data_IF_445581280575
#
_entry.id   IF_445581280575
#
_cell.length_a   1.000
_cell.length_b   1.000
_cell.length_c   1.000
_cell.angle_alpha   90.00
_cell.angle_beta   90.00
_cell.angle_gamma   90.00
#
_symmetry.space_group_name_H-M   'P 1'
#
loop_
_entity.id
_entity.type
_entity.pdbx_description
1 polymer ?
#
# COMPACT_ATOMS: atom_id res chain seq x y z
N UNK A 1 59.15 -36.12 -0.99
CA UNK A 1 59.34 -34.62 -1.73
C UNK A 1 58.52 -34.24 -2.48
N UNK A 2 58.31 -33.16 -2.76
CA UNK A 2 58.14 -31.84 -3.29
C UNK A 2 57.15 -31.70 -4.73
N UNK A 3 56.44 -30.67 -4.62
CA UNK A 3 56.64 -29.22 -4.41
C UNK A 3 55.08 -29.05 -4.99
N UNK A 4 54.36 -27.53 -4.15
CA UNK A 4 53.79 -26.99 -5.51
C UNK A 4 54.26 -25.90 -6.50
N UNK A 5 53.56 -25.52 -7.27
CA UNK A 5 53.59 -23.90 -7.68
C UNK A 5 52.23 -23.20 -8.13
N UNK A 6 52.43 -22.32 -7.75
CA UNK A 6 51.49 -21.35 -7.52
C UNK A 6 51.28 -20.54 -8.76
N UNK A 7 50.40 -20.25 -9.52
CA UNK A 7 50.42 -19.03 -10.14
C UNK A 7 48.93 -18.11 -9.63
N UNK A 8 49.20 -16.85 -9.26
CA UNK A 8 48.47 -16.01 -8.98
C UNK A 8 47.52 -15.31 -9.45
N UNK A 9 46.24 -14.83 -9.69
CA UNK A 9 45.67 -13.68 -10.12
C UNK A 9 44.57 -13.16 -8.79
N UNK A 10 44.68 -11.78 -8.93
CA UNK A 10 44.77 -10.69 -8.09
C UNK A 10 43.25 -10.69 -7.75
N UNK A 11 43.34 -10.17 -6.11
CA UNK A 11 42.45 -9.11 -5.75
C UNK A 11 42.05 -8.55 -6.46
N UNK A 12 41.14 -7.76 -6.87
CA UNK A 12 40.27 -6.92 -7.30
C UNK A 12 39.27 -6.27 -6.73
N UNK A 13 38.50 -6.28 -5.77
CA UNK A 13 36.83 -5.46 -5.35
C UNK A 13 36.31 -6.17 -4.84
N UNK A 14 35.91 -6.29 -3.83
CA UNK A 14 34.28 -6.56 -3.25
C UNK A 14 33.29 -5.91 -3.98
N UNK A 15 32.80 -6.06 -5.12
CA UNK A 15 31.41 -5.34 -5.56
C UNK A 15 30.49 -6.21 -4.16
N UNK A 16 30.59 -5.22 -3.36
CA UNK A 16 29.13 -5.26 -2.66
C UNK A 16 27.84 -5.22 -3.94
N UNK A 17 27.23 -6.44 -3.80
CA UNK A 17 26.14 -6.74 -4.50
C UNK A 17 25.06 -5.92 -3.98
N UNK A 18 24.77 -4.55 -4.08
CA UNK A 18 23.45 -4.27 -3.94
C UNK A 18 22.30 -5.37 -4.19
N UNK A 19 21.96 -5.64 -2.97
CA UNK A 19 20.42 -7.01 -3.43
C UNK A 19 19.25 -5.99 -4.30
N UNK A 20 19.34 -6.12 -5.56
CA UNK A 20 17.94 -5.39 -5.75
C UNK A 20 16.50 -6.56 -5.08
N UNK A 21 16.07 -5.42 -3.87
CA UNK A 21 15.12 -6.23 -3.65
C UNK A 21 13.94 -5.62 -4.49
N UNK A 22 13.40 -6.95 -5.47
CA UNK A 22 12.29 -7.01 -5.90
C UNK A 22 10.78 -6.61 -5.11
N UNK A 23 10.62 -5.83 -5.06
CA UNK A 23 9.40 -4.98 -4.08
C UNK A 23 8.39 -5.68 -4.62
N UNK A 24 6.99 -6.36 -4.54
CA UNK A 24 5.97 -7.10 -5.06
C UNK A 24 4.91 -7.01 -4.04
N UNK A 25 3.99 -6.58 -4.96
CA UNK A 25 2.41 -6.18 -4.29
C UNK A 25 1.63 -6.92 -4.38
N UNK A 26 1.34 -7.23 -2.79
CA UNK A 26 0.51 -8.19 -2.27
C UNK A 26 -0.64 -8.25 -1.23
N UNK A 27 -2.09 -8.65 -1.45
CA UNK A 27 -3.54 -8.96 -1.23
C UNK A 27 -3.67 -8.82 0.20
N UNK A 28 -4.40 -8.57 0.92
CA UNK A 28 -5.51 -8.81 2.05
C UNK A 28 -7.01 -9.16 1.20
N UNK A 29 -7.23 -10.39 1.65
CA UNK A 29 -8.66 -10.61 1.41
C UNK A 29 -9.37 -10.80 2.78
N UNK A 30 -10.59 -10.48 2.96
CA UNK A 30 -11.66 -10.27 3.95
C UNK A 30 -12.81 -11.84 3.86
N UNK A 31 -13.18 -12.59 5.44
CA UNK A 31 -13.93 -13.36 4.86
C UNK A 31 -15.32 -12.92 5.68
N UNK A 32 -16.48 -12.83 5.33
CA UNK A 32 -17.79 -12.36 5.78
C UNK A 32 -18.21 -13.17 6.75
N UNK A 33 -18.56 -12.36 7.50
CA UNK A 33 -19.45 -13.06 9.17
C UNK A 33 -20.67 -11.89 8.99
N UNK A 34 -22.13 -12.16 8.66
CA UNK A 34 -23.00 -12.07 8.37
C UNK A 34 -23.81 -11.09 9.62
N UNK A 35 -23.93 -9.65 9.06
CA UNK A 35 -24.54 -9.11 10.12
C UNK A 35 -24.22 -7.48 9.99
N UNK A 36 -25.59 -6.85 9.77
CA UNK A 36 -25.88 -5.38 9.02
C UNK A 36 -24.85 -4.67 9.28
N UNK A 37 -23.72 -3.70 8.86
CA UNK A 37 -23.12 -2.47 8.72
C UNK A 37 -22.32 -2.10 7.73
N UNK A 38 -22.60 -0.93 7.48
CA UNK A 38 -22.57 -0.02 6.30
C UNK A 38 -20.96 -0.33 5.94
N UNK A 39 -20.73 -0.59 4.38
CA UNK A 39 -19.46 -0.81 3.73
C UNK A 39 -18.99 0.47 3.31
N UNK A 40 -18.02 0.32 4.43
CA UNK A 40 -16.21 1.40 4.21
C UNK A 40 -15.68 0.52 3.22
N UNK A 41 -15.00 0.95 2.64
CA UNK A 41 -13.78 0.82 1.49
C UNK A 41 -12.73 0.30 2.29
N UNK A 42 -12.27 -0.89 1.71
CA UNK A 42 -11.08 -2.05 1.95
C UNK A 42 -10.05 -0.50 1.01
N UNK A 43 -9.07 0.03 2.20
CA UNK A 43 -8.29 0.93 1.15
C UNK A 43 -6.89 -0.11 1.66
N UNK A 44 -5.75 -0.29 0.63
CA UNK A 44 -4.51 -0.61 0.61
C UNK A 44 -4.06 -1.62 1.82
N UNK A 45 -3.74 -2.87 1.74
CA UNK A 45 -3.21 -3.83 2.39
C UNK A 45 -1.73 -3.20 2.70
N UNK A 46 -0.54 -3.48 3.48
CA UNK A 46 0.73 -3.82 2.86
C UNK A 46 1.70 -4.18 4.22
N UNK A 47 2.94 -4.60 3.73
CA UNK A 47 3.64 -6.19 4.71
C UNK A 47 4.58 -5.78 5.51
N UNK A 48 4.92 -6.25 6.79
CA UNK A 48 5.96 -6.53 7.43
C UNK A 48 6.98 -7.25 7.75
N UNK A 49 8.33 -7.49 7.55
CA UNK A 49 8.84 -8.67 7.15
C UNK A 49 8.54 -10.13 7.75
N UNK A 50 8.39 -11.02 7.09
CA UNK A 50 9.01 -12.50 6.54
C UNK A 50 8.86 -12.27 4.91
N UNK A 51 9.72 -11.40 4.31
CA UNK A 51 9.35 -11.07 2.68
C UNK A 51 8.39 -11.25 1.72
N UNK A 52 7.51 -12.55 1.74
CA UNK A 52 6.01 -12.52 0.97
C UNK A 52 5.03 -13.01 1.34
N UNK A 53 4.82 -12.83 2.64
CA UNK A 53 3.66 -13.51 3.24
C UNK A 53 2.49 -11.97 3.67
N UNK A 54 1.18 -12.12 3.36
CA UNK A 54 0.09 -11.43 3.60
C UNK A 54 -0.14 -11.81 5.28
N UNK A 55 -0.22 -10.51 6.14
CA UNK A 55 -0.54 -10.80 7.37
C UNK A 55 -2.29 -10.17 7.63
N UNK A 56 -2.83 -10.67 8.36
CA UNK A 56 -4.05 -10.45 8.75
C UNK A 56 -3.93 -8.81 9.71
N UNK A 57 -4.71 -7.84 9.72
CA UNK A 57 -5.09 -6.98 10.53
C UNK A 57 -7.09 -6.78 10.92
N UNK A 58 -7.13 -6.94 12.03
CA UNK A 58 -8.55 -6.57 12.38
C UNK A 58 -8.26 -5.33 13.19
N UNK A 59 -9.78 -4.12 13.27
CA UNK A 59 -9.75 -3.58 14.17
C UNK A 59 -11.24 -3.83 15.11
N UNK A 60 -11.02 -3.94 16.00
CA UNK A 60 -12.02 -4.68 17.09
C UNK A 60 -12.20 -4.04 18.43
N UNK A 61 -13.84 -3.23 18.70
CA UNK A 61 -13.78 -3.02 20.03
C UNK A 61 -12.90 -1.61 20.88
N UNK A 62 -12.19 -0.93 19.42
CA UNK A 62 -11.07 0.06 19.63
C UNK A 62 -9.61 -0.42 20.23
N UNK A 63 -9.52 -1.34 19.70
CA UNK A 63 -8.06 -2.27 19.40
C UNK A 63 -7.59 -2.58 18.23
N UNK A 64 -6.45 -2.37 17.58
CA UNK A 64 -5.91 -3.10 16.50
C UNK A 64 -5.24 -4.32 17.15
N UNK A 65 -5.83 -5.63 15.90
CA UNK A 65 -5.01 -6.71 16.22
C UNK A 65 -4.33 -7.51 14.98
N UNK A 66 -3.41 -8.45 15.30
CA UNK A 66 -2.79 -8.77 13.66
C UNK A 66 -2.40 -10.08 14.20
N UNK A 67 -2.86 -10.85 12.81
CA UNK A 67 -2.39 -12.60 12.97
C UNK A 67 -1.51 -12.67 11.91
N UNK A 68 -0.32 -13.05 12.81
CA UNK A 68 1.22 -12.86 11.29
C UNK A 68 0.97 -14.57 11.16
N UNK A 69 1.45 -14.49 8.91
CA UNK A 69 1.51 -15.53 8.73
C UNK A 69 2.70 -15.92 9.01
N UNK A 70 2.96 -17.35 9.76
CA UNK A 70 3.98 -18.16 9.90
C UNK A 70 4.43 -19.11 8.78
N UNK A 71 3.71 -19.03 7.62
CA UNK A 71 3.77 -19.81 6.57
C UNK A 71 2.67 -20.87 6.01
N UNK A 72 3.56 -21.69 5.57
CA UNK A 72 2.33 -22.88 5.29
C UNK A 72 2.92 -24.37 5.88
N UNK A 73 1.69 -24.86 6.58
CA UNK A 73 1.98 -26.40 7.24
C UNK A 73 2.10 -27.50 6.25
N UNK A 74 2.11 -28.31 6.44
CA UNK A 74 2.56 -29.49 5.29
C UNK A 74 1.56 -30.12 4.46
N UNK A 75 0.47 -30.00 5.37
CA UNK A 75 -0.99 -30.14 4.62
C UNK A 75 -1.69 -28.67 3.19
N UNK A 76 -0.43 -27.83 3.22
CA UNK A 76 -1.34 -26.63 2.73
C UNK A 76 -1.95 -25.59 2.98
N UNK A 77 -2.10 -25.38 4.61
CA UNK A 77 -2.91 -24.56 5.35
C UNK A 77 -1.80 -23.59 5.79
N UNK A 78 -2.25 -22.22 5.97
CA UNK A 78 -1.42 -20.96 6.27
C UNK A 78 -1.64 -21.00 8.01
N UNK A 79 -0.53 -21.26 8.37
CA UNK A 79 0.08 -21.45 9.89
C UNK A 79 -0.03 -19.80 10.46
N UNK A 80 -1.41 -19.46 10.85
CA UNK A 80 -1.58 -18.64 11.62
C UNK A 80 -1.24 -18.09 12.71
N UNK A 81 -0.44 -17.18 13.08
CA UNK A 81 0.11 -17.12 14.32
C UNK A 81 -0.91 -16.34 15.84
N UNK A 82 -1.11 -16.66 17.20
CA UNK A 82 -2.24 -15.48 18.03
C UNK A 82 -2.44 -14.21 17.69
N UNK A 83 -4.12 -14.52 17.38
CA UNK A 83 -4.09 -13.12 17.80
C UNK A 83 -3.75 -11.90 18.57
N UNK A 84 -3.06 -10.85 18.26
CA UNK A 84 -2.05 -10.52 18.94
C UNK A 84 -2.39 -8.77 18.82
N UNK A 85 -2.87 -8.29 19.90
CA UNK A 85 -3.33 -7.03 20.13
C UNK A 85 -1.98 -6.08 20.48
N UNK A 86 -1.99 -5.32 18.96
CA UNK A 86 -0.99 -4.10 18.81
C UNK A 86 -1.29 -2.43 19.34
N UNK A 87 -2.42 -2.15 19.57
CA UNK A 87 -2.63 -1.04 19.70
C UNK A 87 -3.83 -1.05 20.49
N UNK A 88 -4.57 0.18 21.24
CA UNK A 88 -5.64 0.76 21.50
C UNK A 88 -6.00 2.13 20.93
N UNK A 89 -7.35 2.90 21.28
CA UNK A 89 -7.60 4.20 20.48
C UNK A 89 -8.27 3.86 19.21
N UNK A 90 -8.48 2.88 18.59
CA UNK A 90 -9.78 3.07 17.73
C UNK A 90 -11.28 2.62 17.63
N UNK A 91 -11.37 4.01 18.56
CA UNK A 91 -12.83 3.65 18.80
C UNK A 91 -13.91 4.79 17.35
N UNK A 92 -12.36 5.55 16.96
CA UNK A 92 -13.56 6.34 15.64
C UNK A 92 -14.78 5.72 14.94
N UNK A 93 -15.58 6.60 14.64
CA UNK A 93 -16.97 5.91 14.22
C UNK A 93 -16.72 5.97 12.43
N UNK A 94 -15.57 6.34 12.00
CA UNK A 94 -15.57 6.95 10.44
C UNK A 94 -14.27 6.25 9.95
N UNK A 95 -13.72 5.48 10.15
CA UNK A 95 -12.33 4.90 9.82
C UNK A 95 -12.32 4.06 8.85
N UNK A 96 -12.55 4.53 7.53
CA UNK A 96 -11.63 3.68 6.58
C UNK A 96 -9.96 3.46 7.08
N UNK A 97 -9.70 2.25 7.06
CA UNK A 97 -8.75 1.72 7.53
C UNK A 97 -7.23 1.74 6.28
N UNK A 98 -6.31 2.57 5.92
CA UNK A 98 -5.42 2.31 4.88
C UNK A 98 -4.09 2.29 5.16
N UNK A 99 -3.41 1.22 4.30
CA UNK A 99 -2.40 0.93 4.79
C UNK A 99 -1.23 1.51 3.54
N UNK A 100 -0.13 1.99 3.71
CA UNK A 100 0.83 2.08 2.62
C UNK A 100 2.32 2.41 3.40
N UNK A 101 3.36 2.71 2.59
CA UNK A 101 4.31 2.43 2.68
C UNK A 101 4.87 4.16 3.03
N UNK A 102 4.85 4.67 4.01
CA UNK A 102 5.23 6.08 3.74
C UNK A 102 6.40 6.08 4.04
N UNK A 103 7.15 5.61 4.52
CA UNK A 103 8.78 5.74 4.86
C UNK A 103 9.84 5.23 3.98
N UNK A 104 9.29 4.30 2.84
CA UNK A 104 10.36 3.41 2.18
C UNK A 104 10.70 2.54 2.86
N UNK A 105 10.84 1.53 3.80
CA UNK A 105 11.52 0.74 4.76
C UNK A 105 10.73 -0.58 4.28
N UNK A 106 9.83 -0.52 2.88
CA UNK A 106 9.36 -1.50 2.63
C UNK A 106 8.19 -2.61 3.37
N UNK A 107 8.02 -1.51 4.25
CA UNK A 107 6.69 -2.04 5.31
C UNK A 107 5.72 -1.06 5.22
N UNK A 108 4.83 -1.21 6.12
CA UNK A 108 3.63 0.09 5.90
C UNK A 108 2.68 0.38 6.76
N UNK A 109 2.58 1.49 7.06
CA UNK A 109 2.15 2.04 8.68
C UNK A 109 0.60 1.43 8.50
N UNK A 110 0.00 1.77 9.11
CA UNK A 110 -1.77 1.65 9.13
C UNK A 110 -1.75 2.82 9.73
N UNK A 111 -2.86 3.55 8.47
CA UNK A 111 -3.60 4.99 8.54
C UNK A 111 -5.08 5.08 8.64
N UNK A 112 -5.31 5.89 9.49
CA UNK A 112 -6.54 5.90 10.01
C UNK A 112 -7.19 7.31 9.26
N UNK A 113 -8.37 7.34 8.88
CA UNK A 113 -9.06 8.43 8.25
C UNK A 113 -10.10 9.03 9.69
N UNK A 114 -9.91 10.02 10.32
CA UNK A 114 -10.82 10.01 11.35
C UNK A 114 -11.06 11.76 11.85
N UNK A 115 -12.38 11.90 11.43
CA UNK A 115 -12.70 13.38 11.73
C UNK A 115 -12.22 14.35 10.65
N UNK A 116 -11.92 14.12 9.91
CA UNK A 116 -11.04 14.10 8.47
C UNK A 116 -9.65 15.22 8.52
N UNK A 117 -8.96 14.59 9.90
CA UNK A 117 -7.78 13.95 9.77
C UNK A 117 -7.14 12.66 9.62
N UNK A 118 -5.73 12.94 8.86
CA UNK A 118 -5.25 11.25 8.75
C UNK A 118 -4.00 11.19 9.53
N UNK A 119 -4.44 9.89 10.22
CA UNK A 119 -2.80 9.26 11.30
C UNK A 119 -2.47 8.13 10.98
N UNK A 120 -1.43 7.91 11.02
CA UNK A 120 -0.74 6.69 11.00
C UNK A 120 -0.39 6.12 12.22
N UNK A 121 -0.01 4.91 12.14
CA UNK A 121 1.19 4.20 13.01
C UNK A 121 2.23 3.59 12.39
N UNK A 122 3.53 3.66 12.51
CA UNK A 122 4.89 3.68 11.70
C UNK A 122 4.85 1.78 11.92
N UNK A 123 5.34 1.60 10.98
CA UNK A 123 5.37 -0.03 10.65
C UNK A 123 7.09 -0.32 11.45
N UNK A 124 7.48 -0.26 13.03
CA UNK A 124 9.25 -0.81 13.29
C UNK A 124 9.37 -1.94 12.78
N UNK A 125 8.47 -2.76 12.31
CA UNK A 125 8.57 -4.62 12.26
C UNK A 125 8.41 -5.48 13.03
N UNK A 126 8.66 -6.59 13.30
CA UNK A 126 8.67 -7.67 14.60
C UNK A 126 9.54 -7.64 15.27
N UNK A 127 9.05 -7.99 16.48
CA UNK A 127 9.68 -7.77 17.40
C UNK A 127 10.24 -9.35 18.58
N UNK A 128 11.02 -9.44 18.41
CA UNK A 128 11.58 -10.68 18.84
C UNK A 128 10.25 -11.92 19.35
N UNK A 129 9.26 -11.25 20.67
CA UNK A 129 8.34 -12.12 20.74
C UNK A 129 7.18 -12.26 19.65
N UNK A 130 7.46 -12.31 18.31
CA UNK A 130 6.85 -12.56 17.58
C UNK A 130 5.56 -11.03 17.20
N UNK A 131 5.50 -9.99 18.12
CA UNK A 131 4.25 -9.23 17.59
C UNK A 131 4.97 -8.17 16.75
N UNK A 132 4.14 -7.41 16.00
CA UNK A 132 4.06 -6.48 15.00
C UNK A 132 4.96 -4.94 16.14
N UNK A 133 5.43 -4.52 16.14
CA UNK A 133 5.75 -3.07 16.69
C UNK A 133 5.66 -2.23 16.19
N UNK A 134 4.47 -1.11 16.33
CA UNK A 134 3.84 -0.13 16.21
C UNK A 134 4.39 0.84 16.77
N UNK A 135 4.91 2.13 15.84
CA UNK A 135 5.14 3.89 16.38
C UNK A 135 3.58 4.49 17.23
N UNK A 136 3.95 5.58 17.66
CA UNK A 136 2.94 6.05 17.99
C UNK A 136 1.89 6.64 16.95
N UNK A 137 1.04 6.52 17.24
CA UNK A 137 -0.30 7.25 16.68
C UNK A 137 0.27 8.94 16.33
N UNK A 138 0.69 9.24 14.42
CA UNK A 138 1.19 10.83 14.51
C UNK A 138 0.26 10.67 13.14
N UNK A 139 -0.18 12.32 13.64
CA UNK A 139 -1.08 13.14 12.30
C UNK A 139 -0.03 13.34 11.64
N UNK A 140 -0.84 12.86 10.17
CA UNK A 140 0.33 12.83 8.80
C UNK A 140 -0.43 13.90 7.69
N UNK A 141 -2.65 14.27 8.39
CA UNK A 141 -2.68 15.66 7.55
C UNK A 141 -3.96 16.05 8.11
N UNK A 142 -4.52 16.88 7.28
CA UNK A 142 -5.85 17.49 8.16
C UNK A 142 -6.96 18.01 6.68
N UNK A 143 -8.10 18.26 6.84
CA UNK A 143 -9.08 18.82 6.17
C UNK A 143 -9.65 17.60 5.09
N UNK A 144 -9.69 16.64 5.54
CA UNK A 144 -10.50 15.40 4.48
C UNK A 144 -11.65 15.17 4.91
N UNK A 145 -12.57 16.14 5.17
CA UNK A 145 -13.59 16.38 5.24
C UNK A 145 -14.93 15.83 4.69
N UNK A 146 -14.45 15.91 3.37
CA UNK A 146 -15.71 15.75 2.31
C UNK A 146 -15.92 14.52 1.90
N UNK A 147 -17.19 14.60 1.51
CA UNK A 147 -18.24 13.17 1.40
C UNK A 147 -17.82 12.76 0.18
N UNK A 148 -17.15 13.16 -1.13
CA UNK A 148 -16.56 12.88 -2.41
C UNK A 148 -15.09 12.72 -2.33
N UNK A 149 -14.29 12.54 -0.54
CA UNK A 149 -12.68 12.56 -0.47
C UNK A 149 -12.32 11.01 -0.56
N UNK A 150 -12.76 10.20 -1.23
CA UNK A 150 -12.13 9.05 -1.39
C UNK A 150 -10.34 8.92 -1.76
N UNK A 151 -10.15 8.74 -0.59
CA UNK A 151 -8.40 8.59 -0.11
C UNK A 151 -7.35 7.67 -0.84
N UNK A 152 -6.32 7.37 -1.38
CA UNK A 152 -5.77 6.57 -1.78
C UNK A 152 -4.60 6.29 -1.64
N UNK A 153 -3.47 5.62 -1.73
CA UNK A 153 -2.26 5.91 -1.17
C UNK A 153 -1.83 4.81 -2.10
N UNK A 154 -0.71 5.43 -2.97
CA UNK A 154 0.32 4.48 -4.18
C UNK A 154 1.58 5.63 -4.69
N UNK A 155 2.61 4.29 -4.51
CA UNK A 155 3.58 5.04 -5.08
C UNK A 155 3.64 5.75 -6.57
N UNK A 156 3.80 7.21 -6.73
CA UNK A 156 3.50 7.78 -8.35
C UNK A 156 4.66 7.67 -8.92
N UNK A 157 6.08 8.30 -7.96
CA UNK A 157 7.05 8.64 -8.39
C UNK A 157 7.73 7.74 -8.49
N UNK A 158 7.71 6.63 -7.83
CA UNK A 158 9.20 5.29 -7.88
C UNK A 158 10.02 5.34 -6.99
N UNK A 159 10.11 6.33 -5.37
CA UNK A 159 10.41 6.85 -4.84
C UNK A 159 10.72 5.48 -3.76
N UNK A 160 9.83 4.39 -3.84
CA UNK A 160 9.67 3.94 -2.63
C UNK A 160 8.54 4.25 -1.52
N UNK A 161 7.97 5.41 -1.22
CA UNK A 161 7.05 5.91 -0.68
C UNK A 161 5.91 6.33 -1.32
N UNK A 162 4.68 6.08 -0.79
CA UNK A 162 3.36 6.14 -1.15
C UNK A 162 3.61 7.99 -1.04
N UNK A 163 2.25 8.01 -2.19
CA UNK A 163 2.01 9.65 -2.15
C UNK A 163 0.28 9.27 -1.20
N UNK A 164 -0.27 10.57 -0.83
CA UNK A 164 -1.75 10.67 -0.97
C UNK A 164 -2.25 10.96 -1.94
N UNK A 165 -3.32 10.14 -1.93
CA UNK A 165 -4.28 10.78 -3.55
C UNK A 165 -5.61 10.87 -3.00
N UNK A 166 -6.42 12.44 -3.43
CA UNK A 166 -7.46 12.36 -3.21
C UNK A 166 -7.76 12.50 -4.54
N UNK A 167 -9.43 11.70 -4.65
CA UNK A 167 -10.60 12.10 -5.69
C UNK A 167 -11.55 12.97 -5.10
N UNK A 168 -11.57 13.97 -6.29
CA UNK A 168 -12.60 15.39 -6.01
C UNK A 168 -13.03 15.99 -7.40
N UNK A 169 -14.94 15.76 -7.44
CA UNK A 169 -14.70 16.34 -8.47
C UNK A 169 -14.63 15.40 -9.85
N UNK A 170 -14.25 14.44 -9.67
CA UNK A 170 -13.49 13.29 -11.03
C UNK A 170 -12.43 13.90 -11.28
N UNK A 171 -11.61 14.72 -10.91
CA UNK A 171 -10.22 15.15 -10.65
C UNK A 171 -9.56 13.73 -10.10
N UNK A 172 -8.24 13.38 -9.92
CA UNK A 172 -7.19 12.98 -9.42
C UNK A 172 -6.21 14.06 -8.83
N UNK A 173 -6.27 14.32 -7.11
CA UNK A 173 -5.22 15.28 -6.87
C UNK A 173 -4.13 14.11 -5.99
N UNK A 174 -2.86 14.76 -6.41
CA UNK A 174 -1.74 13.97 -5.07
C UNK A 174 -1.18 15.57 -4.59
N UNK A 175 -0.87 14.37 -3.30
CA UNK A 175 0.22 15.12 -2.10
C UNK A 175 1.47 14.60 -2.30
N UNK A 176 2.84 14.70 -3.02
CA UNK A 176 4.19 14.15 -3.14
C UNK A 176 4.18 13.88 -1.71
N UNK A 177 4.92 12.53 -1.22
CA UNK A 177 5.99 12.52 -0.13
C UNK A 177 7.32 12.77 -0.43
N UNK A 178 7.59 13.46 0.12
CA UNK A 178 8.88 14.49 0.08
C UNK A 178 9.79 13.98 1.63
N UNK A 179 9.67 12.38 2.18
CA UNK A 179 9.92 11.97 3.22
C UNK A 179 9.28 12.13 4.39
N UNK A 180 9.99 11.62 6.10
CA UNK A 180 9.15 11.22 6.91
C UNK A 180 10.39 12.33 8.21
N UNK A 181 9.64 13.07 8.78
CA UNK A 181 10.32 14.27 9.74
C UNK A 181 10.89 13.39 11.05
N UNK A 182 11.89 14.08 11.41
CA UNK A 182 12.29 13.17 12.73
C UNK A 182 11.06 12.94 13.78
N UNK A 183 9.96 13.98 13.34
CA UNK A 183 9.15 13.45 14.92
C UNK A 183 7.81 12.43 14.33
N UNK A 184 8.21 11.83 13.27
CA UNK A 184 7.33 10.70 12.50
C UNK A 184 6.20 11.46 11.55
N UNK A 185 6.19 12.78 11.00
CA UNK A 185 5.11 13.20 10.59
C UNK A 185 5.42 12.84 8.82
N UNK A 186 4.64 12.85 7.96
CA UNK A 186 5.45 12.99 6.58
C UNK A 186 5.19 14.23 6.32
N UNK A 187 6.56 14.94 5.12
CA UNK A 187 6.33 15.88 4.42
C UNK A 187 5.82 16.29 3.43
N UNK A 188 4.48 15.88 3.21
CA UNK A 188 3.54 16.58 1.74
C UNK A 188 4.45 17.73 1.39
N UNK A 189 4.35 17.29 -0.20
CA UNK A 189 4.37 18.57 -1.12
C UNK A 189 3.12 19.16 -1.28
N UNK A 190 3.31 20.39 -2.12
CA UNK A 190 2.03 20.90 -2.53
C UNK A 190 0.98 20.07 -3.47
N UNK A 191 -0.60 20.25 -3.49
CA UNK A 191 -2.30 19.50 -3.63
C UNK A 191 -1.27 19.69 -5.20
N UNK A 192 -1.63 19.13 -6.49
CA UNK A 192 -1.21 18.40 -7.40
C UNK A 192 -2.18 17.90 -7.83
N UNK A 193 -3.15 18.80 -9.14
CA UNK A 193 -3.69 17.82 -10.11
C UNK A 193 -2.87 16.73 -10.68
N UNK A 194 -3.28 15.20 -10.55
CA UNK A 194 -2.66 14.40 -11.46
C UNK A 194 -3.48 13.92 -12.33
N UNK A 195 -4.91 14.05 -12.32
CA UNK A 195 -5.99 13.31 -13.45
C UNK A 195 -6.68 14.13 -13.59
N UNK A 196 -7.52 13.54 -14.81
CA UNK A 196 -8.96 14.21 -15.29
C UNK A 196 -9.72 12.96 -15.29
N UNK A 197 -11.16 13.12 -15.37
CA UNK A 197 -12.24 12.86 -16.46
C UNK A 197 -13.21 11.45 -15.53
N UNK A 198 -13.02 11.55 -14.47
CA UNK A 198 -13.44 10.16 -13.28
C UNK A 198 -15.13 10.75 -13.02
N UNK A 199 -15.78 11.93 -13.77
CA UNK A 199 -16.89 12.56 -13.88
C UNK A 199 -18.12 11.71 -12.78
N UNK A 200 -17.98 10.34 -13.63
CA UNK A 200 -19.15 9.52 -13.89
C UNK A 200 -19.77 8.61 -12.25
N UNK A 201 -20.78 8.63 -11.86
CA UNK A 201 -21.30 7.67 -11.02
C UNK A 201 -20.70 6.26 -10.80
N UNK A 202 -20.52 5.79 -11.99
CA UNK A 202 -19.59 4.40 -12.35
C UNK A 202 -18.00 4.35 -12.18
N UNK A 203 -17.54 5.69 -11.99
CA UNK A 203 -15.99 6.00 -11.89
C UNK A 203 -15.67 5.36 -10.81
N UNK A 204 -14.89 4.07 -10.24
CA UNK A 204 -14.14 3.60 -9.06
C UNK A 204 -12.72 3.56 -9.68
N UNK A 205 -12.05 4.07 -8.84
CA UNK A 205 -10.37 4.20 -9.32
C UNK A 205 -10.07 3.48 -8.40
N UNK A 206 -8.63 3.04 -8.58
CA UNK A 206 -7.59 2.06 -8.31
C UNK A 206 -6.30 2.30 -8.52
N UNK A 207 -5.08 1.98 -7.99
CA UNK A 207 -3.81 2.27 -7.94
C UNK A 207 -2.87 0.53 -7.53
N UNK A 208 -2.24 0.10 -8.85
CA UNK A 208 -1.13 -0.99 -8.63
C UNK A 208 -0.06 -0.64 -9.74
N UNK A 209 1.16 -1.12 -9.33
CA UNK A 209 2.11 -1.32 -10.04
C UNK A 209 1.99 -2.62 -11.07
N UNK A 210 1.56 -2.48 -12.01
CA UNK A 210 1.13 -3.28 -12.91
C UNK A 210 2.18 -4.29 -13.84
N UNK A 211 3.05 -3.39 -14.21
CA UNK A 211 4.42 -3.16 -15.00
C UNK A 211 5.63 -3.47 -14.37
N UNK A 212 5.60 -3.66 -12.77
CA UNK A 212 7.30 -3.98 -12.17
C UNK A 212 8.31 -2.50 -12.31
N UNK A 213 7.11 -1.37 -12.18
CA UNK A 213 8.59 -0.09 -12.74
C UNK A 213 8.55 0.47 -11.37
N UNK A 214 8.28 -0.13 -10.14
CA UNK A 214 7.97 0.68 -9.34
C UNK A 214 7.00 1.78 -9.20
N UNK A 215 6.33 1.95 -10.32
CA UNK A 215 4.96 3.17 -9.80
C UNK A 215 3.90 2.93 -10.76
N UNK A 216 3.03 3.02 -9.70
CA UNK A 216 1.45 2.89 -9.25
C UNK A 216 0.55 3.00 -10.92
N UNK A 217 -0.11 2.30 -11.21
CA UNK A 217 -0.49 2.61 -12.48
C UNK A 217 -1.70 3.25 -12.10
N UNK A 218 -3.13 3.92 -13.35
CA UNK A 218 -4.52 4.22 -12.61
C UNK A 218 -5.14 3.27 -13.36
N UNK A 219 -5.61 2.41 -12.62
CA UNK A 219 -7.02 1.39 -13.24
C UNK A 219 -8.25 2.08 -12.61
N UNK A 220 -9.12 2.23 -13.43
CA UNK A 220 -10.37 2.51 -13.96
C UNK A 220 -11.48 1.32 -14.06
N UNK A 221 -12.57 1.35 -13.28
CA UNK A 221 -13.63 0.58 -13.80
C UNK A 221 -14.54 1.79 -14.40
N UNK A 222 -15.64 1.67 -15.40
CA UNK A 222 -16.31 2.40 -15.84
C UNK A 222 -17.30 1.62 -16.73
N UNK A 223 -18.29 1.53 -17.17
CA UNK A 223 -19.57 1.57 -17.51
C UNK A 223 -19.21 -0.30 -17.97
N UNK A 224 -19.22 -1.17 -16.96
CA UNK A 224 -18.86 -2.71 -17.20
C UNK A 224 -17.07 -2.57 -17.88
N UNK A 225 -16.23 -2.10 -18.21
CA UNK A 225 -15.04 -2.01 -18.30
C UNK A 225 -14.01 -2.14 -17.63
N UNK A 226 -12.82 -2.65 -17.22
CA UNK A 226 -11.92 -2.39 -16.66
C UNK A 226 -10.48 -1.78 -17.85
N UNK A 227 -9.95 -0.24 -17.19
CA UNK A 227 -9.36 0.32 -17.77
C UNK A 227 -8.00 0.83 -17.12
N UNK A 228 -6.45 0.77 -17.73
CA UNK A 228 -5.52 0.95 -16.92
C UNK A 228 -4.73 2.07 -18.06
N UNK A 229 -4.23 3.01 -17.32
CA UNK A 229 -3.63 4.38 -17.79
C UNK A 229 -1.51 3.84 -17.10
N UNK A 230 -1.04 3.82 -18.01
CA UNK A 230 0.47 3.51 -17.81
C UNK A 230 0.84 4.38 -17.09
N UNK A 231 1.45 4.54 -15.94
CA UNK A 231 2.26 5.56 -15.19
C UNK A 231 3.92 5.80 -15.90
N UNK A 232 3.79 6.68 -16.86
CA UNK A 232 5.07 6.83 -17.81
C UNK A 232 6.42 7.37 -16.66
N UNK A 233 5.94 7.66 -15.75
CA UNK A 233 6.66 8.80 -15.22
C UNK A 233 6.56 9.92 -14.00
N UNK A 234 6.91 10.54 -13.13
CA UNK A 234 6.77 11.85 -12.34
C UNK A 234 7.32 12.47 -12.51
N UNK A 235 7.31 13.67 -12.93
CA UNK A 235 7.74 15.24 -12.63
C UNK A 235 8.72 15.71 -11.45
N UNK A 236 9.14 16.57 -11.40
CA UNK A 236 9.50 17.23 -10.02
C UNK A 236 8.94 17.89 -9.31
N UNK A 237 7.40 18.38 -10.06
CA UNK A 237 6.68 19.43 -9.42
C UNK A 237 5.36 17.87 -9.15
N UNK A 238 5.46 17.01 -9.16
CA UNK A 238 4.72 15.81 -8.91
C UNK A 238 3.20 15.27 -9.80
N UNK A 239 3.76 16.11 -10.86
CA UNK A 239 2.67 16.01 -12.40
C UNK A 239 2.97 14.38 -12.74
N UNK A 240 2.14 13.26 -13.10
CA UNK A 240 2.16 12.35 -13.80
C UNK A 240 2.02 12.64 -15.36
N UNK A 241 3.03 11.66 -15.60
CA UNK A 241 2.38 11.70 -17.64
C UNK A 241 1.81 9.81 -17.55
N UNK A 242 0.23 9.85 -17.70
CA UNK A 242 -0.18 9.02 -18.18
C UNK A 242 -0.28 8.59 -19.39
N UNK A 243 -0.19 6.99 -19.88
CA UNK A 243 0.02 6.59 -21.23
C UNK A 243 -1.52 6.88 -21.22
N UNK A 244 -1.46 5.97 -22.91
CA UNK A 244 -3.09 5.75 -23.39
C UNK A 244 -3.91 4.69 -22.55
N UNK A 245 -5.34 4.84 -22.72
CA UNK A 245 -6.29 4.00 -22.11
C UNK A 245 -6.32 2.81 -22.51
N UNK A 246 -5.93 2.13 -22.08
CA UNK A 246 -5.93 0.39 -22.20
C UNK A 246 -7.18 -0.34 -21.50
N UNK A 247 -7.86 -1.20 -22.39
CA UNK A 247 -8.98 -1.99 -21.80
C UNK A 247 -8.14 -3.08 -21.60
N UNK A 248 -8.33 -3.50 -20.15
CA UNK A 248 -7.80 -4.76 -19.63
C UNK A 248 -8.82 -5.73 -18.75
N UNK A 249 -10.03 -5.35 -19.09
CA UNK A 249 -10.56 -6.39 -18.52
C UNK A 249 -12.61 -5.95 -18.94
N UNK A 250 -13.35 -6.78 -19.53
CA UNK A 250 -14.66 -6.67 -19.52
C UNK A 250 -15.42 -7.33 -18.60
N UNK A 251 -17.02 -7.41 -19.04
CA UNK A 251 -18.20 -7.68 -18.14
C UNK A 251 -18.02 -7.30 -16.57
N UNK A 252 -17.98 -6.16 -16.43
CA UNK A 252 -17.55 -5.50 -15.16
C UNK A 252 -18.86 -4.78 -14.11
N UNK A 253 -20.20 -4.90 -15.04
CA UNK A 253 -21.52 -4.72 -14.95
C UNK A 253 -22.01 -4.93 -13.38
N UNK A 254 -21.39 -5.47 -13.01
CA UNK A 254 -22.30 -6.03 -11.36
C UNK A 254 -22.13 -4.91 -10.07
N UNK A 255 -23.22 -4.02 -10.07
CA UNK A 255 -23.14 -3.40 -8.42
C UNK A 255 -22.21 -3.97 -7.32
N UNK A 256 -22.00 -5.06 -7.60
CA UNK A 256 -21.02 -5.86 -6.63
C UNK A 256 -19.73 -6.29 -6.39
N UNK A 257 -19.20 -5.76 -8.09
CA UNK A 257 -17.81 -5.79 -8.22
C UNK A 257 -16.83 -5.40 -8.16
N UNK A 258 -16.31 -5.88 -7.26
CA UNK A 258 -15.21 -4.99 -6.70
C UNK A 258 -13.78 -5.65 -7.77
N UNK A 259 -12.53 -4.61 -7.74
CA UNK A 259 -11.23 -5.36 -8.11
C UNK A 259 -10.13 -5.17 -7.26
N UNK A 260 -9.63 -6.03 -7.67
CA UNK A 260 -8.62 -6.17 -6.14
C UNK A 260 -6.85 -6.67 -7.27
N UNK A 261 -6.11 -6.42 -6.45
CA UNK A 261 -4.47 -6.44 -7.42
C UNK A 261 -3.74 -7.85 -6.84
N UNK A 262 -3.45 -8.31 -7.02
CA UNK A 262 -1.95 -9.07 -6.41
C UNK A 262 -1.07 -9.83 -7.53
N UNK A 263 -0.13 -9.83 -6.76
CA UNK A 263 0.88 -10.95 -7.60
C UNK A 263 0.49 -12.47 -6.66
N UNK A 264 -0.01 -13.08 -7.84
CA UNK A 264 -0.53 -14.78 -7.23
C UNK A 264 0.46 -15.74 -7.76
N UNK A 265 1.83 -15.39 -7.99
CA UNK A 265 2.58 -16.22 -8.76
C UNK A 265 4.31 -15.01 -8.50
N UNK A 266 4.53 -16.37 -7.90
CA UNK A 266 6.24 -16.34 -7.37
C UNK A 266 7.47 -16.00 -8.02
#
# INVERSE_FOLDING_TARGET
MIEATSTSLRRAGARVGSAVRVRRAVIAAAAVVAGAATVLAPTSASAVNVADRSEVISKENGGLFTFLNNGTNANGTINWGPKTQNGWGWNGADDSVYFADLDGNGWSEVISKENGGLFSFKNNGVNANGTVSWGPKTQNGWGWNGADDSVYFADLDGNGWSEVISKENGGLFSFKNNGVNANGTVNWGTKTQVGWGWNGANSSVYFADLNLDNRSEVISKENGGLFSFKNNGTNANGTVNWGTKTQIGWGWNGANSSVYFADLLP
#
